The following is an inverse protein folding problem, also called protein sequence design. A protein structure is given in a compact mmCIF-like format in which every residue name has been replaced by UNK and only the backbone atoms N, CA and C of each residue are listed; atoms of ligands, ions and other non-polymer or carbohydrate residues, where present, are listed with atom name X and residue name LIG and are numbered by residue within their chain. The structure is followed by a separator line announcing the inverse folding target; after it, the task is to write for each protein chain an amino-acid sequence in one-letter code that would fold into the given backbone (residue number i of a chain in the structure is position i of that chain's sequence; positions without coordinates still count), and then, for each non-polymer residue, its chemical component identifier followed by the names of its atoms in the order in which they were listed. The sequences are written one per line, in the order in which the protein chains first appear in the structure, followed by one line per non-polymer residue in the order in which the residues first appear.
data_IF_565808959884
#
_entry.id   IF_565808959884
#
_cell.length_a   1.000
_cell.length_b   1.000
_cell.length_c   1.000
_cell.angle_alpha   90.00
_cell.angle_beta   90.00
_cell.angle_gamma   90.00
#
_symmetry.space_group_name_H-M   'P 1'
#
loop_
_entity.id
_entity.type
_entity.pdbx_description
1 polymer ?
#
# COMPACT_ATOMS: atom_id res chain seq x y z
N UNK A 1 -18.49 36.60 -34.47
CA UNK A 1 -18.77 35.59 -33.53
C UNK A 1 -17.92 35.16 -32.10
N UNK A 2 -18.51 35.74 -30.83
CA UNK A 2 -17.64 35.64 -29.66
C UNK A 2 -17.19 33.91 -29.41
N UNK A 3 -16.33 34.10 -28.95
CA UNK A 3 -15.78 32.81 -27.73
C UNK A 3 -16.32 32.88 -26.94
N UNK A 4 -16.71 31.64 -26.57
CA UNK A 4 -17.77 30.97 -25.63
C UNK A 4 -16.77 30.25 -24.55
N UNK A 5 -16.72 31.27 -23.33
CA UNK A 5 -16.16 31.20 -21.87
C UNK A 5 -16.50 29.62 -21.70
N UNK A 6 -15.34 29.56 -20.87
CA UNK A 6 -15.70 27.80 -19.89
C UNK A 6 -15.83 28.54 -18.77
N UNK A 7 -17.03 28.41 -18.06
CA UNK A 7 -17.40 28.44 -16.92
C UNK A 7 -16.49 27.36 -16.00
N UNK A 8 -15.29 28.19 -15.02
CA UNK A 8 -14.80 27.23 -13.38
C UNK A 8 -16.27 26.71 -13.34
N UNK A 9 -16.16 25.39 -13.15
CA UNK A 9 -17.35 24.72 -12.24
C UNK A 9 -16.60 24.75 -10.93
N UNK A 10 -17.14 24.80 -9.82
CA UNK A 10 -16.90 24.91 -8.59
C UNK A 10 -16.17 24.35 -7.58
N UNK A 11 -14.95 24.73 -7.09
CA UNK A 11 -13.98 24.20 -6.16
C UNK A 11 -14.26 23.31 -5.01
N UNK A 12 -15.45 23.34 -5.08
CA UNK A 12 -16.06 23.17 -3.21
C UNK A 12 -16.74 21.57 -2.77
N UNK A 13 -16.66 20.58 -4.28
CA UNK A 13 -17.53 19.39 -4.04
C UNK A 13 -16.33 18.60 -4.30
N UNK A 14 -15.06 18.54 -4.26
CA UNK A 14 -13.72 17.95 -4.41
C UNK A 14 -13.16 17.80 -3.39
N UNK A 15 -13.29 18.85 -2.12
CA UNK A 15 -12.72 18.71 -0.95
C UNK A 15 -13.62 17.87 0.32
N UNK A 16 -14.90 18.03 0.05
CA UNK A 16 -15.98 17.17 1.03
C UNK A 16 -15.66 15.72 1.12
N UNK A 17 -15.16 15.04 0.06
CA UNK A 17 -14.88 13.60 0.18
C UNK A 17 -13.50 13.11 0.35
N UNK A 18 -12.55 13.90 0.36
CA UNK A 18 -11.20 13.92 0.58
C UNK A 18 -10.92 13.42 1.67
N UNK A 19 -10.27 12.53 2.03
CA UNK A 19 -9.83 12.00 3.19
C UNK A 19 -8.51 12.59 4.12
N UNK A 20 -7.83 13.28 4.88
CA UNK A 20 -7.16 13.87 5.72
C UNK A 20 -6.81 13.35 6.92
N UNK A 21 -5.52 14.00 7.45
CA UNK A 21 -5.03 13.15 8.48
C UNK A 21 -5.62 13.69 9.55
N UNK A 22 -6.74 14.12 10.09
CA UNK A 22 -7.64 14.57 10.98
C UNK A 22 -9.00 13.17 10.95
N UNK A 23 -8.87 12.58 9.56
CA UNK A 23 -9.90 11.61 9.78
C UNK A 23 -9.59 10.50 9.87
N UNK A 24 -8.37 10.45 10.92
CA UNK A 24 -7.50 9.37 10.90
C UNK A 24 -7.03 8.84 12.65
N UNK A 25 -7.26 7.86 12.93
CA UNK A 25 -7.28 7.45 14.94
C UNK A 25 -6.74 5.96 15.09
N UNK A 26 -5.36 6.11 15.99
CA UNK A 26 -5.05 4.84 16.21
C UNK A 26 -5.68 3.70 16.47
N UNK A 27 -5.69 2.74 16.24
CA UNK A 27 -6.39 1.93 16.27
C UNK A 27 -7.52 1.34 14.78
N UNK A 28 -7.93 2.35 13.93
CA UNK A 28 -8.31 2.31 13.06
C UNK A 28 -8.05 0.97 11.73
N UNK A 29 -8.51 0.23 11.64
CA UNK A 29 -8.26 -0.91 10.87
C UNK A 29 -9.20 -1.13 9.41
N UNK A 30 -8.03 -1.56 8.33
CA UNK A 30 -8.32 -1.30 7.20
C UNK A 30 -8.26 -2.67 6.54
N UNK A 31 -9.11 -3.17 5.52
CA UNK A 31 -8.82 -3.84 4.88
C UNK A 31 -8.76 -3.44 3.25
N UNK A 32 -7.43 -3.57 2.79
CA UNK A 32 -7.12 -3.15 1.57
C UNK A 32 -7.73 -3.61 0.07
N UNK A 33 -7.73 -5.36 0.45
CA UNK A 33 -8.42 -6.20 -0.35
C UNK A 33 -7.69 -6.72 -0.91
N UNK A 34 -7.03 -7.80 -1.97
CA UNK A 34 -6.83 -9.15 -1.98
C UNK A 34 -5.93 -9.11 -3.90
N UNK A 35 -5.09 -9.61 -3.80
CA UNK A 35 -4.29 -10.15 -4.65
C UNK A 35 -3.85 -11.76 -5.20
N UNK A 36 -4.54 -11.84 -6.57
CA UNK A 36 -4.51 -13.50 -6.89
C UNK A 36 -2.65 -13.73 -7.59
N UNK A 37 -2.04 -14.07 -6.65
CA UNK A 37 -0.68 -14.59 -7.39
C UNK A 37 -0.53 -15.69 -8.46
N UNK A 38 -0.07 -14.78 -9.42
CA UNK A 38 0.27 -15.80 -11.06
C UNK A 38 1.08 -16.11 -11.06
N UNK A 39 1.58 -17.53 -11.80
CA UNK A 39 2.91 -17.85 -12.05
C UNK A 39 3.65 -17.11 -13.18
N UNK A 40 2.98 -16.31 -14.13
CA UNK A 40 3.59 -15.80 -15.01
C UNK A 40 4.38 -14.59 -14.34
N UNK A 41 3.49 -13.79 -13.31
CA UNK A 41 3.72 -12.57 -12.54
C UNK A 41 4.91 -12.41 -11.52
N UNK A 42 4.77 -14.24 -11.02
CA UNK A 42 5.75 -14.14 -10.07
C UNK A 42 7.27 -14.38 -11.16
N UNK A 43 7.66 -15.29 -12.36
CA UNK A 43 9.02 -15.52 -12.93
C UNK A 43 8.64 -14.25 -13.88
N UNK A 44 8.37 -13.42 -14.27
CA UNK A 44 8.25 -12.04 -15.21
C UNK A 44 8.86 -11.08 -14.54
N UNK A 45 8.71 -11.42 -12.65
CA UNK A 45 9.29 -10.10 -11.86
C UNK A 45 10.54 -10.34 -11.21
N UNK A 46 10.83 -11.88 -11.57
CA UNK A 46 12.37 -12.69 -10.69
C UNK A 46 13.19 -12.12 -12.20
N UNK A 47 12.99 -12.44 -13.45
CA UNK A 47 13.59 -12.52 -14.44
C UNK A 47 14.21 -10.70 -14.51
N UNK A 48 13.41 -10.01 -14.18
CA UNK A 48 14.00 -8.61 -14.11
C UNK A 48 14.44 -8.17 -12.91
N UNK A 49 13.82 -8.29 -11.69
CA UNK A 49 14.55 -7.97 -10.34
C UNK A 49 14.70 -8.49 -9.17
N UNK A 50 14.84 -10.10 -9.19
CA UNK A 50 15.59 -11.27 -8.58
C UNK A 50 16.30 -12.22 -9.23
N UNK A 51 16.87 -12.51 -9.92
CA UNK A 51 17.23 -13.54 -11.05
C UNK A 51 17.75 -14.57 -10.07
N UNK A 52 17.41 -15.35 -9.02
CA UNK A 52 17.76 -16.24 -8.20
C UNK A 52 16.75 -17.64 -8.97
N UNK A 53 17.58 -18.19 -8.91
CA UNK A 53 17.14 -19.74 -9.55
C UNK A 53 16.00 -20.36 -9.42
N UNK A 54 15.83 -20.18 -7.76
CA UNK A 54 14.80 -20.91 -7.10
C UNK A 54 13.22 -19.82 -6.99
N UNK A 55 13.71 -18.70 -7.70
CA UNK A 55 12.42 -17.72 -8.28
C UNK A 55 11.94 -17.91 -9.49
N UNK A 56 13.22 -18.60 -10.46
CA UNK A 56 12.26 -18.83 -12.18
C UNK A 56 11.98 -20.59 -12.43
N UNK A 57 11.96 -21.43 -11.76
CA UNK A 57 11.47 -22.49 -11.83
C UNK A 57 11.68 -23.44 -10.63
N UNK A 58 10.46 -24.58 -10.94
CA UNK A 58 10.60 -25.29 -9.83
C UNK A 58 11.49 -26.64 -9.79
N UNK A 59 12.13 -26.72 -10.55
CA UNK A 59 13.28 -28.16 -10.57
C UNK A 59 14.16 -27.05 -9.80
N UNK A 60 14.81 -26.05 -9.78
CA UNK A 60 15.97 -25.32 -8.81
C UNK A 60 15.08 -24.99 -7.46
N UNK A 61 13.87 -24.38 -7.32
CA UNK A 61 13.09 -24.54 -6.18
C UNK A 61 12.95 -25.97 -5.48
N UNK A 62 12.77 -26.94 -5.92
CA UNK A 62 13.04 -28.15 -5.15
C UNK A 62 13.88 -28.29 -4.69
N UNK A 63 14.93 -27.95 -4.95
CA UNK A 63 16.66 -28.38 -4.48
C UNK A 63 16.72 -27.40 -3.35
N UNK A 64 15.66 -26.64 -2.83
CA UNK A 64 15.65 -25.74 -1.82
C UNK A 64 15.15 -25.38 -0.56
N UNK A 65 14.69 -25.37 0.25
CA UNK A 65 13.67 -25.04 1.42
C UNK A 65 12.54 -24.50 1.07
N UNK A 66 12.53 -23.99 -0.55
CA UNK A 66 11.44 -23.72 -1.01
C UNK A 66 9.99 -24.89 -1.23
N UNK A 67 10.65 -25.95 -1.86
CA UNK A 67 10.55 -27.11 -2.38
C UNK A 67 9.75 -26.91 -3.84
N UNK A 68 9.18 -25.36 -4.29
CA UNK A 68 8.38 -25.76 -5.44
C UNK A 68 8.79 -23.62 -5.90
N UNK A 69 8.52 -23.66 -7.00
CA UNK A 69 8.53 -22.16 -7.54
C UNK A 69 7.60 -20.97 -6.09
N UNK A 70 8.44 -20.40 -5.46
CA UNK A 70 8.08 -19.17 -4.87
C UNK A 70 7.79 -17.65 -5.30
N UNK A 71 7.36 -16.69 -4.96
CA UNK A 71 7.07 -15.52 -5.31
C UNK A 71 8.43 -14.85 -4.86
N UNK A 72 9.34 -14.15 -5.37
CA UNK A 72 10.26 -12.93 -4.95
C UNK A 72 9.65 -12.45 -3.42
N UNK A 73 10.57 -11.70 -2.44
CA UNK A 73 9.85 -11.24 -1.06
C UNK A 73 9.78 -9.82 -1.63
N UNK A 74 10.35 -9.25 -2.60
CA UNK A 74 10.28 -8.11 -3.33
C UNK A 74 9.25 -8.03 -4.22
N UNK A 75 8.75 -8.79 -4.89
CA UNK A 75 7.31 -9.14 -5.38
C UNK A 75 6.24 -9.34 -4.49
N UNK A 76 6.43 -9.99 -3.48
CA UNK A 76 5.37 -10.14 -2.64
C UNK A 76 5.08 -8.31 -2.08
N UNK A 77 6.12 -7.53 -1.97
CA UNK A 77 5.70 -6.31 -1.58
C UNK A 77 5.52 -5.37 -2.66
N UNK A 78 5.42 -5.92 -4.27
CA UNK A 78 4.87 -5.00 -4.55
C UNK A 78 3.54 -5.30 -5.11
N UNK A 79 3.22 -6.54 -5.11
CA UNK A 79 1.53 -6.80 -5.08
C UNK A 79 1.21 -6.40 -3.77
N UNK A 80 1.29 -6.53 -2.68
CA UNK A 80 0.96 -5.69 -1.70
C UNK A 80 0.72 -4.23 -1.82
N UNK A 81 1.80 -3.45 -2.24
CA UNK A 81 1.48 -2.01 -2.52
C UNK A 81 0.82 -1.93 -3.97
N UNK A 82 0.71 -2.80 -4.58
CA UNK A 82 -0.70 -2.45 -5.88
C UNK A 82 -1.64 -2.63 -5.01
N UNK A 83 -2.25 -3.18 -4.09
CA UNK A 83 -3.17 -3.19 -3.29
C UNK A 83 -3.80 -1.95 -2.63
N UNK A 84 -2.97 -1.83 -2.15
CA UNK A 84 -2.96 -0.17 -0.78
C UNK A 84 -2.88 0.53 -1.85
N UNK A 85 -2.10 1.11 -3.08
CA UNK A 85 -2.24 1.88 -3.57
C UNK A 85 -3.73 2.39 -4.80
N UNK A 86 -4.20 1.03 -4.98
CA UNK A 86 -5.54 1.39 -5.27
C UNK A 86 -6.36 1.86 -4.34
N UNK A 87 -6.45 0.93 -3.31
CA UNK A 87 -7.20 1.55 -2.05
C UNK A 87 -7.16 2.94 -1.92
N UNK A 88 -6.07 3.54 -1.84
CA UNK A 88 -6.03 4.79 -1.66
C UNK A 88 -6.20 6.14 -2.55
N UNK A 89 -6.00 5.47 -3.62
CA UNK A 89 -6.87 6.16 -4.75
C UNK A 89 -8.08 6.42 -4.77
N UNK A 90 -9.02 4.88 -4.30
CA UNK A 90 -10.39 4.78 -4.73
C UNK A 90 -11.20 5.54 -3.20
N UNK A 91 -9.88 5.58 -2.07
CA UNK A 91 -10.37 6.66 -0.79
C UNK A 91 -10.56 7.76 -1.16
N UNK A 92 -10.12 8.10 -1.91
CA UNK A 92 -9.66 9.54 -1.88
C UNK A 92 -8.44 10.26 -1.14
N UNK A 93 -7.54 9.14 -0.23
CA UNK A 93 -6.87 9.74 0.48
C UNK A 93 -5.38 10.89 0.26
N UNK A 94 -5.25 12.01 0.95
CA UNK A 94 -4.62 13.27 0.70
C UNK A 94 -3.16 12.89 1.08
N UNK A 95 -3.00 11.61 0.98
CA UNK A 95 -1.26 11.15 0.60
C UNK A 95 -0.25 11.83 -0.16
N UNK A 96 0.88 11.85 0.92
CA UNK A 96 2.11 12.80 0.19
C UNK A 96 3.05 11.43 -0.17
N UNK A 97 2.98 10.58 0.21
CA UNK A 97 3.92 9.36 0.09
C UNK A 97 4.61 8.44 1.42
N UNK A 98 5.61 7.69 1.10
CA UNK A 98 6.33 7.25 2.41
C UNK A 98 7.76 7.71 2.37
N UNK A 99 8.28 8.07 3.59
CA UNK A 99 10.06 7.97 3.90
C UNK A 99 10.37 6.49 3.68
N UNK A 100 9.89 5.24 4.17
CA UNK A 100 10.36 4.44 4.53
C UNK A 100 9.30 3.45 5.31
N UNK A 101 9.56 2.20 5.61
CA UNK A 101 9.17 1.10 6.35
C UNK A 101 10.37 0.29 6.99
N UNK A 102 9.36 0.01 8.32
CA UNK A 102 10.10 -0.56 9.64
C UNK A 102 9.90 -1.74 9.82
N UNK A 103 10.60 -2.33 10.08
CA UNK A 103 10.28 -4.20 10.31
C UNK A 103 9.63 -5.13 9.27
N UNK A 104 10.38 -4.70 8.10
CA UNK A 104 9.80 -5.88 7.01
C UNK A 104 10.05 -6.95 7.25
N UNK A 105 9.27 -8.16 7.46
CA UNK A 105 9.42 -9.46 7.63
C UNK A 105 8.92 -10.69 6.42
N UNK A 106 9.77 -11.34 5.98
CA UNK A 106 9.10 -12.10 5.42
C UNK A 106 8.77 -13.40 5.94
N UNK A 107 7.31 -13.84 6.30
CA UNK A 107 7.30 -14.68 7.01
C UNK A 107 7.11 -16.47 7.26
N UNK A 108 6.49 -15.99 5.79
CA UNK A 108 6.27 -17.62 5.15
C UNK A 108 6.46 -17.38 3.38
N UNK A 109 6.62 -18.43 2.73
CA UNK A 109 6.54 -18.25 1.02
C UNK A 109 6.29 -18.03 0.76
N UNK A 110 5.81 -17.58 -0.10
CA UNK A 110 4.06 -16.76 -1.82
C UNK A 110 4.46 -17.89 -2.65
N UNK A 111 3.43 -18.35 -3.16
CA UNK A 111 3.51 -19.54 -4.76
C UNK A 111 2.68 -19.32 -5.35
N UNK A 112 2.63 -19.11 -6.69
CA UNK A 112 1.57 -19.41 -7.36
C UNK A 112 0.45 -19.87 -6.87
N UNK A 113 -0.66 -19.02 -7.10
CA UNK A 113 -1.58 -19.37 -7.06
C UNK A 113 -2.36 -18.96 -5.28
N UNK A 114 -1.57 -18.86 -4.63
CA UNK A 114 -1.71 -17.91 -3.86
C UNK A 114 -2.73 -17.00 -3.77
N UNK A 115 -3.78 -16.07 -2.64
CA UNK A 115 -4.03 -14.98 -2.88
C UNK A 115 -4.09 -14.61 -1.28
N UNK A 116 -3.54 -13.26 -1.58
CA UNK A 116 -2.89 -12.49 -0.62
C UNK A 116 -3.83 -11.74 -0.17
N UNK A 117 -4.15 -11.79 0.95
CA UNK A 117 -5.28 -10.53 1.55
C UNK A 117 -4.33 -9.80 2.20
N UNK A 118 -4.37 -8.03 2.18
CA UNK A 118 -3.87 -6.93 2.48
C UNK A 118 -4.03 -6.44 3.41
N UNK A 119 -4.42 -6.41 5.58
CA UNK A 119 -4.81 -5.43 6.16
C UNK A 119 -3.89 -4.63 6.82
N UNK A 120 -4.23 -3.16 7.39
CA UNK A 120 -3.73 -2.47 8.33
C UNK A 120 -4.29 -1.95 8.87
N UNK A 121 -3.41 -1.48 10.16
CA UNK A 121 -4.20 -1.12 11.69
C UNK A 121 -2.89 0.49 11.97
N UNK A 122 -3.49 1.29 12.28
CA UNK A 122 -3.16 2.35 12.41
C UNK A 122 -2.39 2.03 14.12
N UNK A 123 -1.18 2.52 13.78
CA UNK A 123 -1.10 2.49 15.62
C UNK A 123 0.42 3.46 16.00
N UNK A 124 -0.18 4.55 15.08
CA UNK A 124 0.34 5.80 15.83
C UNK A 124 0.05 7.26 15.01
N UNK A 125 -0.18 8.06 15.66
CA UNK A 125 -0.67 9.29 14.26
C UNK A 125 -0.01 10.61 15.16
N UNK A 126 1.06 11.37 14.07
CA UNK A 126 1.67 12.50 14.72
C UNK A 126 1.49 14.05 13.64
N UNK A 127 0.91 14.58 14.29
CA UNK A 127 1.01 16.12 13.83
C UNK A 127 2.18 16.05 13.45
N UNK A 128 3.06 17.15 12.16
CA UNK A 128 4.39 17.40 12.45
C UNK A 128 4.43 18.77 12.73
N UNK A 129 5.77 19.27 13.25
CA UNK A 129 5.99 20.26 14.00
C UNK A 129 6.79 21.39 13.22
N UNK A 130 7.26 21.26 12.09
CA UNK A 130 7.76 22.05 11.63
C UNK A 130 6.99 22.32 9.79
N UNK A 131 5.82 21.61 10.02
CA UNK A 131 5.26 21.51 8.73
C UNK A 131 3.38 21.47 9.49
N UNK A 132 2.94 22.64 9.53
CA UNK A 132 1.71 23.00 10.06
C UNK A 132 0.44 22.04 9.16
N UNK A 133 0.46 21.86 8.11
CA UNK A 133 -0.03 21.37 7.16
C UNK A 133 0.17 20.18 6.72
N UNK A 134 0.66 19.03 7.22
CA UNK A 134 1.52 17.83 7.39
C UNK A 134 1.25 17.24 8.68
N UNK A 135 0.83 15.30 8.72
CA UNK A 135 0.67 15.15 9.69
C UNK A 135 1.50 13.68 8.99
N UNK A 136 1.87 13.08 10.08
CA UNK A 136 2.50 11.35 9.61
C UNK A 136 1.70 10.44 10.66
N UNK A 137 1.33 9.50 10.32
CA UNK A 137 1.19 7.89 10.84
C UNK A 137 1.80 6.76 10.55
N UNK A 138 1.66 5.76 11.16
CA UNK A 138 2.29 4.44 11.64
C UNK A 138 0.87 3.29 11.00
N UNK A 139 1.50 2.61 10.16
CA UNK A 139 0.78 1.77 9.96
C UNK A 139 1.00 0.12 9.75
N UNK A 140 0.72 -0.36 10.72
CA UNK A 140 1.25 -1.92 11.05
C UNK A 140 0.53 -2.73 9.51
N UNK A 141 1.15 -3.52 8.88
CA UNK A 141 0.60 -3.91 7.70
C UNK A 141 0.75 -5.36 7.60
N UNK A 142 -0.64 -6.53 7.53
CA UNK A 142 -0.27 -7.38 7.74
C UNK A 142 -0.73 -8.51 6.28
N UNK A 143 0.08 -9.10 5.48
CA UNK A 143 -0.05 -9.50 4.38
C UNK A 143 -0.73 -11.16 4.48
N UNK A 144 -1.71 -11.71 4.63
CA UNK A 144 -1.99 -13.23 4.68
C UNK A 144 -2.17 -14.12 3.31
N UNK A 145 -2.10 -15.76 3.38
CA UNK A 145 -2.81 -16.58 2.03
C UNK A 145 -3.71 -16.33 2.62
N UNK A 146 -4.77 -17.38 1.50
CA UNK A 146 -5.75 -17.73 1.45
C UNK A 146 -6.51 -18.70 3.12
N UNK A 147 -5.38 -18.86 3.16
CA UNK A 147 -5.56 -19.91 5.03
C UNK A 147 -5.38 -18.95 6.21
N UNK A 148 -5.38 -17.82 6.26
CA UNK A 148 -5.73 -16.61 6.75
C UNK A 148 -3.45 -16.99 7.92
N UNK A 149 -3.07 -17.50 7.01
CA UNK A 149 -1.50 -17.92 7.25
C UNK A 149 -0.81 -16.21 7.13
N UNK A 150 -0.61 -15.73 8.11
CA UNK A 150 0.55 -14.69 7.79
C UNK A 150 1.64 -14.88 6.84
N UNK A 151 2.52 -14.21 5.70
CA UNK A 151 3.23 -14.68 4.68
C UNK A 151 4.21 -13.39 4.66
N UNK A 152 3.54 -12.21 4.99
CA UNK A 152 4.54 -10.87 5.20
C UNK A 152 4.27 -9.87 6.20
N UNK A 153 4.62 -8.76 7.42
CA UNK A 153 4.55 -7.96 7.95
C UNK A 153 5.05 -7.19 7.45
N UNK A 154 4.94 -5.79 8.17
CA UNK A 154 6.04 -4.68 8.29
C UNK A 154 5.08 -3.00 8.75
N UNK A 155 5.93 -2.37 9.25
CA UNK A 155 5.10 -0.91 9.35
C UNK A 155 5.43 0.66 8.58
N UNK A 156 4.41 0.95 7.89
CA UNK A 156 5.00 2.03 7.20
C UNK A 156 4.38 3.06 8.05
N UNK A 157 5.95 4.22 7.47
CA UNK A 157 5.75 5.62 7.78
C UNK A 157 4.69 6.45 6.61
N UNK A 158 3.39 6.71 7.29
CA UNK A 158 2.76 7.25 6.01
C UNK A 158 2.45 9.17 5.98
N UNK A 159 2.98 10.04 5.08
CA UNK A 159 3.08 11.20 4.97
C UNK A 159 1.48 11.37 4.85
N UNK A 160 0.41 12.86 5.28
CA UNK A 160 -0.42 12.95 5.26
C UNK A 160 -1.24 14.28 4.69
N UNK A 161 -1.26 14.93 4.11
CA UNK A 161 -2.05 16.29 4.26
C UNK A 161 -2.88 16.44 5.16
N UNK A 162 -3.12 17.87 6.28
CA UNK A 162 -4.01 17.93 7.12
C UNK A 162 -5.26 18.96 6.14
N UNK A 163 -6.14 18.75 7.09
CA UNK A 163 -7.30 19.41 6.08
C UNK A 163 -7.02 21.17 6.25
N UNK A 164 -7.12 21.64 5.18
CA UNK A 164 -7.12 23.12 5.00
C UNK A 164 -7.78 23.69 6.30
N UNK A 165 -7.10 24.77 7.01
CA UNK A 165 -7.90 25.78 7.66
C UNK A 165 -8.71 26.58 6.80
N UNK A 166 -9.84 26.49 6.95
CA UNK A 166 -10.26 27.82 6.00
C UNK A 166 -9.79 29.16 6.95
N UNK A 167 -9.52 30.05 6.18
CA UNK A 167 -9.25 31.46 6.93
C UNK A 167 -10.14 32.05 6.77
N UNK A 168 -10.67 31.90 8.17
CA UNK A 168 -12.12 32.80 8.49
C UNK A 168 -11.93 34.14 7.98
N UNK A 169 -12.69 34.59 7.03
CA UNK A 169 -12.37 35.98 6.50
C UNK A 169 -12.85 36.72 7.58
N UNK A 170 -11.50 37.68 7.95
CA UNK A 170 -11.85 38.67 8.67
C UNK A 170 -12.23 39.99 7.82
#
# INVERSE_FOLDING_TARGET
MPAAGLARVGGDSYDAAMRYFEDLSVGDETYFGSYAVTREEVIAFAEKYDPQPFHLSDEHAAKTHFGRLAASGWHTCAMTMAVIARHVVEDEQAGLGSPGVDELRWLKPVYPGDTLHVRGKIVETRPSQSKPDIGSFRTETTVTNQDDVPVMRFTSIVLMRRRPQNEATA
#
